data_IF_834838519604
#
_entry.id   IF_834838519604
#
_cell.length_a   1.000
_cell.length_b   1.000
_cell.length_c   1.000
_cell.angle_alpha   90.00
_cell.angle_beta   90.00
_cell.angle_gamma   90.00
#
_symmetry.space_group_name_H-M   'P 1'
#
loop_
_entity.id
_entity.type
_entity.pdbx_description
1 polymer ?
#
# COMPACT_ATOMS: atom_id res chain seq x y z
N UNK A 1 -0.11 -9.51 -15.24
CA UNK A 1 -0.34 -9.76 -16.46
C UNK A 1 -0.28 -11.04 -16.78
N UNK A 2 1.08 -11.72 -16.69
CA UNK A 2 1.59 -12.91 -17.23
C UNK A 2 0.79 -13.95 -16.52
N UNK A 3 0.30 -13.98 -15.08
CA UNK A 3 -0.34 -15.11 -14.23
C UNK A 3 -1.90 -14.97 -14.83
N UNK A 4 -2.51 -14.35 -15.31
CA UNK A 4 -3.33 -13.72 -15.73
C UNK A 4 -3.77 -15.16 -17.05
N UNK A 5 -2.82 -14.40 -17.91
CA UNK A 5 -2.47 -15.42 -19.13
C UNK A 5 -2.56 -17.11 -19.11
N UNK A 6 -1.84 -17.42 -17.82
CA UNK A 6 -1.25 -19.05 -17.68
C UNK A 6 -2.58 -19.16 -16.76
N UNK A 7 -3.55 -18.53 -15.93
CA UNK A 7 -4.46 -19.17 -15.43
C UNK A 7 -5.76 -19.32 -16.33
N UNK A 8 -5.49 -18.35 -17.13
CA UNK A 8 -6.98 -18.78 -18.22
C UNK A 8 -6.39 -19.75 -19.32
N UNK A 9 -5.36 -19.80 -19.72
CA UNK A 9 -4.86 -21.27 -20.34
C UNK A 9 -4.93 -22.62 -19.80
N UNK A 10 -4.16 -22.69 -18.17
CA UNK A 10 -4.27 -23.77 -17.80
C UNK A 10 -5.34 -24.20 -16.82
N UNK A 11 -6.09 -23.11 -16.67
CA UNK A 11 -7.30 -23.47 -15.93
C UNK A 11 -7.31 -23.31 -14.56
N UNK A 12 -8.43 -22.61 -13.49
CA UNK A 12 -8.04 -22.24 -11.78
C UNK A 12 -7.37 -23.31 -11.29
N UNK A 13 -8.15 -24.42 -11.41
CA UNK A 13 -7.78 -25.82 -10.80
C UNK A 13 -6.16 -26.80 -11.11
N UNK A 14 -5.94 -26.58 -11.91
CA UNK A 14 -4.35 -26.23 -12.30
C UNK A 14 -3.41 -25.65 -12.25
N UNK A 15 -3.61 -24.52 -12.26
CA UNK A 15 -2.92 -23.09 -11.92
C UNK A 15 -2.46 -23.63 -10.40
N UNK A 16 -3.50 -24.01 -9.32
CA UNK A 16 -3.57 -23.68 -8.13
C UNK A 16 -2.84 -25.08 -7.76
N UNK A 17 -2.36 -26.57 -8.07
CA UNK A 17 -1.59 -27.00 -7.87
C UNK A 17 0.03 -27.01 -7.60
N UNK A 18 0.54 -26.41 -8.26
CA UNK A 18 1.95 -25.88 -8.14
C UNK A 18 2.25 -24.79 -7.09
N UNK A 19 2.95 -25.40 -6.36
CA UNK A 19 3.23 -24.52 -5.14
C UNK A 19 4.38 -23.06 -5.05
N UNK A 20 4.91 -22.84 -6.53
CA UNK A 20 5.38 -21.98 -7.29
C UNK A 20 4.52 -20.99 -7.28
N UNK A 21 3.28 -21.44 -7.97
CA UNK A 21 1.92 -20.44 -8.80
C UNK A 21 1.06 -19.56 -7.32
N UNK A 22 1.39 -20.04 -6.40
CA UNK A 22 0.79 -19.70 -5.18
C UNK A 22 1.72 -18.32 -4.69
N UNK A 23 3.43 -19.04 -4.56
CA UNK A 23 4.43 -17.91 -4.35
C UNK A 23 4.17 -16.51 -5.38
N UNK A 24 3.99 -16.71 -6.69
CA UNK A 24 3.95 -15.90 -7.75
C UNK A 24 2.46 -15.12 -7.35
N UNK A 25 1.40 -15.27 -7.35
CA UNK A 25 0.08 -15.29 -7.04
C UNK A 25 -0.11 -14.27 -6.09
N UNK A 26 0.74 -14.56 -4.64
CA UNK A 26 1.18 -13.88 -3.26
C UNK A 26 1.73 -12.66 -3.26
N UNK A 27 2.47 -13.03 -4.18
CA UNK A 27 3.82 -11.89 -4.86
C UNK A 27 2.75 -10.56 -5.47
N UNK A 28 2.41 -11.05 -6.04
CA UNK A 28 1.42 -10.10 -7.07
C UNK A 28 0.38 -9.18 -6.59
N UNK A 29 -0.26 -10.05 -5.76
CA UNK A 29 -1.41 -10.06 -4.87
C UNK A 29 -0.59 -8.58 -3.82
N UNK A 30 0.60 -8.89 -2.88
CA UNK A 30 1.24 -7.94 -2.49
C UNK A 30 1.56 -6.32 -2.64
N UNK A 31 2.06 -6.88 -4.33
CA UNK A 31 2.34 -5.50 -4.88
C UNK A 31 0.99 -4.67 -5.45
N UNK A 32 -0.01 -4.97 -5.56
CA UNK A 32 -1.14 -4.25 -5.82
C UNK A 32 -1.84 -3.93 -4.91
N UNK A 33 -1.79 -4.23 -3.59
CA UNK A 33 -2.22 -3.64 -2.00
C UNK A 33 -1.27 -2.58 -1.64
N UNK A 34 0.34 -2.76 -2.12
CA UNK A 34 1.18 -1.47 -2.09
C UNK A 34 0.60 -0.26 -3.00
N UNK A 35 0.26 -0.58 -4.33
CA UNK A 35 0.27 0.34 -4.97
C UNK A 35 -1.53 0.71 -4.48
N UNK A 36 -2.34 0.10 -4.57
CA UNK A 36 -3.94 0.59 -3.65
C UNK A 36 -3.86 1.66 -2.47
N UNK A 37 -2.88 1.15 -1.21
CA UNK A 37 -2.72 1.93 -0.33
C UNK A 37 -1.64 2.87 -0.77
N UNK A 38 -0.85 3.37 -1.17
CA UNK A 38 0.08 4.29 -1.54
C UNK A 38 -0.47 5.48 -2.14
N UNK A 39 -1.89 5.09 -3.28
CA UNK A 39 -2.80 5.48 -3.96
C UNK A 39 -3.83 6.43 -3.08
N UNK A 40 -4.53 5.48 -1.99
CA UNK A 40 -5.24 6.13 -1.38
C UNK A 40 -4.48 7.29 -0.29
N UNK A 41 -3.69 7.21 0.30
CA UNK A 41 -2.12 8.30 0.86
C UNK A 41 -2.58 9.34 -0.10
N UNK A 42 -2.12 9.41 -1.48
CA UNK A 42 -2.05 10.24 -2.10
C UNK A 42 -3.23 11.04 -2.39
N UNK A 43 -4.48 10.33 -2.42
CA UNK A 43 -5.90 11.19 -2.57
C UNK A 43 -5.52 11.91 -1.02
N UNK A 44 -5.46 11.50 0.08
CA UNK A 44 -6.11 12.12 1.28
C UNK A 44 -5.00 13.07 1.23
N UNK A 45 -3.38 13.55 1.10
CA UNK A 45 -2.91 14.42 1.15
C UNK A 45 -3.53 15.29 -0.25
N UNK A 46 -3.55 15.08 -0.80
CA UNK A 46 -4.01 16.06 -2.46
C UNK A 46 -5.78 16.70 -2.00
N UNK A 47 -6.62 16.02 -1.25
CA UNK A 47 -7.58 16.53 -0.79
C UNK A 47 -7.19 17.36 0.36
N UNK A 48 -6.62 17.15 2.03
CA UNK A 48 -6.16 18.20 2.14
C UNK A 48 -5.27 19.38 1.78
N UNK A 49 -4.15 19.39 0.34
CA UNK A 49 -3.57 20.31 0.01
C UNK A 49 -4.67 21.32 -0.48
N UNK A 50 -5.59 20.15 -1.51
CA UNK A 50 -7.02 21.21 -2.09
C UNK A 50 -7.82 22.27 -1.00
N UNK A 51 -7.59 21.75 0.30
CA UNK A 51 -8.91 22.47 1.11
C UNK A 51 -7.52 23.41 2.27
N UNK A 52 -6.50 23.08 1.70
CA UNK A 52 -5.42 24.08 2.50
C UNK A 52 -5.38 25.33 1.53
N UNK A 53 -5.16 25.11 0.17
CA UNK A 53 -4.95 25.96 -0.53
C UNK A 53 -6.63 26.67 -1.04
N UNK A 54 -7.40 26.51 -0.39
CA UNK A 54 -8.60 27.36 -0.64
C UNK A 54 -8.89 28.64 0.04
N UNK A 55 -8.83 29.35 -0.66
CA UNK A 55 -9.13 31.07 -0.19
C UNK A 55 -10.21 30.98 0.91
N UNK A 56 -12.04 30.39 0.30
CA UNK A 56 -12.59 29.84 0.70
C UNK A 56 -12.52 29.58 2.94
N UNK A 57 -11.62 28.66 2.51
CA UNK A 57 -11.12 27.88 4.29
C UNK A 57 -10.57 28.92 5.19
N UNK A 58 -9.93 29.60 4.58
CA UNK A 58 -9.36 30.58 5.17
C UNK A 58 -10.16 31.80 5.48
N UNK A 59 -11.08 32.71 5.04
CA UNK A 59 -12.02 33.50 5.38
C UNK A 59 -12.88 32.89 7.07
N UNK A 60 -13.03 31.79 6.67
CA UNK A 60 -13.76 31.32 7.66
C UNK A 60 -13.12 31.11 9.29
N UNK A 61 -11.69 30.72 8.47
CA UNK A 61 -10.66 30.55 10.07
C UNK A 61 -10.56 32.10 10.83
N UNK A 62 -10.14 32.83 9.93
CA UNK A 62 -10.35 34.56 10.15
C UNK A 62 -11.80 34.75 11.31
N UNK A 63 -12.43 34.46 10.55
CA UNK A 63 -14.12 34.45 11.29
C UNK A 63 -14.28 33.76 12.26
N UNK A 64 -13.12 32.85 12.80
CA UNK A 64 -13.16 31.73 13.91
C UNK A 64 -14.49 32.02 15.15
N UNK A 65 -13.92 33.31 15.46
CA UNK A 65 -14.38 33.63 16.92
C UNK A 65 -16.05 33.79 16.86
N UNK A 66 -16.38 34.28 15.38
CA UNK A 66 -17.76 34.65 15.38
C UNK A 66 -19.03 33.96 15.17
N UNK A 67 -18.15 32.13 14.82
CA UNK A 67 -19.30 30.93 14.71
C UNK A 67 -19.29 30.25 16.01
N UNK A 68 -20.46 29.99 15.76
CA UNK A 68 -21.10 28.50 16.42
C UNK A 68 -20.16 28.01 16.98
N UNK A 69 -20.40 27.25 18.51
CA UNK A 69 -19.00 26.54 19.23
C UNK A 69 -18.99 24.99 18.14
N UNK A 70 -20.11 24.85 17.94
CA UNK A 70 -19.89 23.51 17.30
C UNK A 70 -19.35 23.53 15.77
N UNK A 71 -19.45 24.59 14.91
CA UNK A 71 -18.71 24.87 14.00
C UNK A 71 -17.46 25.01 14.22
N UNK A 72 -16.99 26.07 14.75
CA UNK A 72 -15.43 26.16 15.69
C UNK A 72 -15.05 24.69 15.90
N UNK A 73 -15.36 23.47 16.92
CA UNK A 73 -15.29 22.27 17.01
C UNK A 73 -14.66 21.76 15.57
N UNK A 74 -15.88 21.56 14.65
CA UNK A 74 -16.10 20.65 13.47
C UNK A 74 -14.41 21.69 12.42
N UNK A 75 -14.48 23.20 12.55
CA UNK A 75 -13.26 23.39 11.52
C UNK A 75 -12.01 23.28 12.45
N UNK A 76 -11.89 23.19 13.95
CA UNK A 76 -10.59 22.60 14.65
C UNK A 76 -10.12 21.04 14.23
N UNK A 77 -11.45 20.19 14.18
CA UNK A 77 -10.62 18.90 13.98
C UNK A 77 -10.74 18.95 12.34
N UNK A 78 -10.85 19.62 11.73
CA UNK A 78 -10.52 19.15 10.27
C UNK A 78 -9.54 20.40 9.90
N UNK A 79 -8.81 21.46 10.77
CA UNK A 79 -7.59 21.86 10.51
C UNK A 79 -6.59 21.26 10.87
N UNK A 80 -6.86 19.65 12.11
CA UNK A 80 -5.91 19.07 12.35
C UNK A 80 -5.69 17.84 11.20
N UNK A 81 -6.92 17.21 10.96
CA UNK A 81 -6.35 16.68 9.92
C UNK A 81 -5.95 17.26 8.60
N UNK A 82 -6.12 18.18 8.54
CA UNK A 82 -5.05 18.80 7.25
C UNK A 82 -3.64 18.77 7.71
N UNK A 83 -3.80 19.08 8.47
CA UNK A 83 -2.12 19.41 8.70
C UNK A 83 -1.57 17.97 9.37
N UNK A 84 -2.25 16.97 9.66
CA UNK A 84 -1.68 15.90 9.74
C UNK A 84 -1.60 15.01 8.61
N UNK A 85 -2.31 15.32 7.46
CA UNK A 85 -1.66 14.65 5.96
C UNK A 85 -0.99 15.61 5.49
N UNK A 86 -0.37 16.58 5.89
CA UNK A 86 0.60 18.06 5.32
C UNK A 86 1.62 17.75 6.00
N UNK A 87 1.71 17.16 7.20
CA UNK A 87 2.64 16.66 7.92
C UNK A 87 3.88 15.74 7.46
N UNK A 88 5.24 16.05 6.97
CA UNK A 88 5.81 14.92 6.57
C UNK A 88 6.60 14.31 7.76
N UNK A 89 6.24 14.90 8.85
CA UNK A 89 6.88 13.87 10.02
C UNK A 89 6.25 12.62 10.59
N UNK A 90 6.96 11.58 9.88
CA UNK A 90 6.08 9.99 10.96
C UNK A 90 6.46 9.97 11.95
N UNK A 91 6.61 10.66 13.24
CA UNK A 91 6.56 10.80 14.57
C UNK A 91 5.14 10.66 14.81
N UNK A 92 4.27 11.43 14.11
CA UNK A 92 3.32 11.73 14.62
C UNK A 92 2.03 11.07 13.64
N UNK A 93 2.30 10.58 13.06
CA UNK A 93 1.53 9.54 11.68
C UNK A 93 1.69 8.04 12.69
N UNK A 94 0.29 7.82 12.38
CA UNK A 94 -0.74 6.50 12.85
C UNK A 94 0.16 4.88 12.34
N UNK A 95 0.35 3.89 13.54
CA UNK A 95 0.24 2.99 12.98
C UNK A 95 -0.03 2.05 11.40
N UNK A 96 -1.85 2.71 11.69
CA UNK A 96 -2.32 2.03 11.02
C UNK A 96 -2.38 2.66 9.43
N UNK A 97 -1.88 4.10 9.54
CA UNK A 97 -2.17 4.70 8.04
C UNK A 97 -1.65 4.29 7.02
N UNK A 98 -2.37 4.39 6.05
CA UNK A 98 -2.02 3.69 4.54
C UNK A 98 -0.60 3.80 3.77
N UNK A 99 0.06 4.48 4.28
CA UNK A 99 1.48 5.03 3.83
C UNK A 99 2.44 3.80 4.75
N UNK A 100 2.45 3.72 5.58
CA UNK A 100 2.68 2.46 6.81
C UNK A 100 2.44 1.00 5.63
N UNK A 101 1.10 0.93 6.13
CA UNK A 101 0.62 -0.09 5.43
C UNK A 101 1.41 -0.70 4.02
N UNK A 102 1.11 0.39 2.52
CA UNK A 102 1.72 0.08 1.80
C UNK A 102 3.59 0.41 2.05
N UNK A 103 4.17 0.67 2.75
CA UNK A 103 4.60 0.02 3.00
C UNK A 103 5.97 -1.63 3.44
N UNK A 104 5.17 -1.61 4.05
CA UNK A 104 4.50 -3.03 4.61
C UNK A 104 4.56 -3.95 3.62
N UNK A 105 3.50 -3.76 3.00
CA UNK A 105 3.18 -4.78 1.61
C UNK A 105 4.24 -4.27 0.93
N UNK A 106 5.01 -3.47 0.60
CA UNK A 106 6.03 -3.28 -0.86
C UNK A 106 7.38 -4.45 -0.13
N UNK A 107 7.67 -4.53 0.92
CA UNK A 107 9.08 -5.12 1.36
C UNK A 107 8.46 -6.39 1.88
N UNK A 108 6.92 -6.92 2.04
CA UNK A 108 7.05 -8.27 2.14
C UNK A 108 6.67 -8.78 0.89
N UNK A 109 6.23 -7.93 -0.54
CA UNK A 109 6.14 -8.28 -2.14
C UNK A 109 7.74 -8.21 -1.67
N UNK A 110 8.75 -7.61 -1.73
CA UNK A 110 10.26 -7.78 -1.50
C UNK A 110 10.89 -9.14 -1.40
N UNK A 111 10.41 -9.27 -0.03
CA UNK A 111 10.44 -10.92 0.37
C UNK A 111 10.48 -11.97 -0.79
N UNK A 112 9.04 -12.30 -0.66
CA UNK A 112 8.47 -13.06 -1.54
C UNK A 112 8.71 -12.84 -2.89
N UNK A 113 9.62 -12.08 -3.88
CA UNK A 113 10.12 -11.77 -4.99
C UNK A 113 11.61 -12.83 -4.98
N UNK A 114 12.20 -12.14 -3.92
CA UNK A 114 13.39 -12.34 -3.55
C UNK A 114 13.59 -14.53 -3.40
N UNK A 115 12.42 -14.88 -2.55
CA UNK A 115 11.92 -16.33 -2.29
C UNK A 115 11.47 -16.97 -4.24
N UNK A 116 11.11 -16.44 -4.87
CA UNK A 116 10.99 -16.99 -6.35
C UNK A 116 12.27 -17.30 -6.62
N UNK A 117 13.96 -16.63 -6.32
CA UNK A 117 14.72 -16.92 -6.97
C UNK A 117 15.60 -18.55 -6.73
N UNK A 118 14.41 -18.92 -5.98
CA UNK A 118 14.77 -20.63 -5.19
C UNK A 118 14.14 -21.09 -6.25
N UNK A 119 13.08 -21.11 -7.00
CA UNK A 119 12.72 -22.24 -7.69
C UNK A 119 13.55 -22.23 -8.94
N UNK A 120 14.30 -21.24 -9.14
CA UNK A 120 15.49 -21.36 -10.35
C UNK A 120 16.31 -22.03 -10.07
N UNK A 121 16.83 -22.42 -8.87
CA UNK A 121 17.95 -23.01 -8.40
C UNK A 121 17.95 -24.19 -8.94
N UNK A 122 17.10 -24.98 -9.37
CA UNK A 122 17.36 -26.54 -9.47
C UNK A 122 18.01 -26.92 -10.84
N UNK A 123 18.07 -25.29 -12.13
CA UNK A 123 18.47 -25.28 -13.42
C UNK A 123 19.91 -25.70 -13.53
N UNK A 124 20.72 -25.18 -11.85
CA UNK A 124 22.12 -24.57 -11.83
C UNK A 124 22.54 -26.21 -11.25
N UNK A 125 23.41 -26.90 -12.30
CA UNK A 125 24.02 -28.27 -12.38
C UNK A 125 24.68 -28.60 -10.16
N UNK A 126 25.24 -27.90 -9.90
CA UNK A 126 25.99 -27.36 -8.58
C UNK A 126 24.81 -27.46 -7.37
N UNK A 127 23.94 -26.85 -7.56
CA UNK A 127 22.91 -26.36 -6.54
C UNK A 127 21.26 -27.33 -6.26
N UNK A 128 20.88 -27.74 -7.83
CA UNK A 128 19.52 -29.34 -7.97
C UNK A 128 19.78 -29.76 -7.02
N UNK A 129 21.01 -30.93 -6.76
CA UNK A 129 20.56 -31.90 -5.85
C UNK A 129 20.73 -31.72 -4.07
N UNK A 130 21.20 -30.27 -4.20
CA UNK A 130 21.11 -29.52 -2.55
C UNK A 130 19.30 -29.08 -2.86
N UNK A 131 18.97 -29.07 -3.37
CA UNK A 131 17.62 -28.55 -3.39
C UNK A 131 16.63 -29.11 -3.39
N UNK A 132 16.74 -30.35 -3.72
CA UNK A 132 15.71 -31.75 -3.83
C UNK A 132 15.53 -32.50 -2.31
N UNK A 133 17.20 -32.33 -1.80
CA UNK A 133 16.89 -32.26 -0.46
C UNK A 133 16.28 -31.84 0.71
N UNK A 134 16.60 -30.50 0.20
CA UNK A 134 15.42 -29.27 1.09
C UNK A 134 13.79 -29.92 1.27
N UNK A 135 13.30 -30.06 0.05
CA UNK A 135 12.30 -30.33 -0.18
C UNK A 135 11.55 -31.96 0.08
#
# INVERSE_FOLDING_TARGET
>A
WQEFKQVFTSGMRVYLTAHSNYVDCSMNILYILYFIFLYSSMIYTRTSMKTFRSGEYWKHMENYNSLTKEKQDHYLAKTYHILYWLNADRYYWNSGDSQNLAEAFFAMGNVASICRICFLLPIIGFVGPLQVNIY
#
